data_IF_361023492658
#
_entry.id   IF_361023492658
#
_cell.length_a   1.000
_cell.length_b   1.000
_cell.length_c   1.000
_cell.angle_alpha   90.00
_cell.angle_beta   90.00
_cell.angle_gamma   90.00
#
_symmetry.space_group_name_H-M   'P 1'
#
loop_
_entity.id
_entity.type
_entity.pdbx_description
1 polymer ?
#
# COMPACT_ATOMS: atom_id res chain seq x y z
N UNK A 1 -7.80 -0.16 -35.86
CA UNK A 1 -6.55 1.29 -34.97
C UNK A 1 -5.18 1.23 -35.13
N UNK A 2 -4.53 2.02 -35.46
CA UNK A 2 -2.98 1.73 -35.74
C UNK A 2 -2.44 2.19 -34.27
N UNK A 3 -1.71 1.31 -33.40
CA UNK A 3 -0.74 1.49 -32.49
C UNK A 3 1.06 1.46 -32.82
N UNK A 4 1.43 2.10 -32.25
CA UNK A 4 2.71 1.68 -32.06
C UNK A 4 3.59 1.09 -31.15
N UNK A 5 2.90 0.73 -30.02
CA UNK A 5 2.98 -0.33 -29.26
C UNK A 5 1.94 -1.20 -28.44
N UNK A 6 1.92 -2.20 -28.15
CA UNK A 6 1.17 -3.13 -27.21
C UNK A 6 1.72 -3.66 -25.94
N UNK A 7 1.04 -3.51 -24.68
CA UNK A 7 1.27 -3.68 -24.13
C UNK A 7 0.51 -4.91 -23.42
N UNK A 8 0.95 -5.83 -22.61
CA UNK A 8 0.12 -6.79 -22.13
C UNK A 8 0.49 -6.93 -20.36
N UNK A 9 -0.81 -6.68 -19.79
CA UNK A 9 -1.07 -6.58 -18.68
C UNK A 9 -1.97 -5.00 -17.94
N UNK A 10 -2.72 -5.28 -17.57
CA UNK A 10 -3.34 -4.23 -16.70
C UNK A 10 -2.96 -3.62 -15.31
N UNK A 11 -1.48 -4.05 -14.83
CA UNK A 11 -1.75 -4.28 -13.92
C UNK A 11 -0.86 -2.49 -13.59
N UNK A 12 -0.31 -2.15 -12.83
CA UNK A 12 0.44 -0.92 -11.90
C UNK A 12 1.67 -0.78 -13.04
N UNK A 13 2.73 -2.04 -13.43
CA UNK A 13 3.81 -1.46 -14.25
C UNK A 13 3.20 -1.26 -15.83
N UNK A 14 2.15 -2.07 -16.08
CA UNK A 14 1.53 -1.93 -17.90
C UNK A 14 1.04 -0.21 -17.57
N UNK A 15 0.32 0.01 -16.55
CA UNK A 15 -0.46 1.35 -16.67
C UNK A 15 0.96 2.48 -16.25
N UNK A 16 1.79 2.04 -15.58
CA UNK A 16 2.94 2.94 -15.59
C UNK A 16 3.83 3.35 -17.38
N UNK A 17 4.06 2.28 -17.60
CA UNK A 17 4.47 2.06 -19.07
C UNK A 17 3.92 2.85 -19.88
N UNK A 18 2.61 2.85 -20.30
CA UNK A 18 1.58 3.35 -20.85
C UNK A 18 1.67 4.80 -20.66
N UNK A 19 1.72 5.09 -19.65
CA UNK A 19 2.06 6.71 -19.14
C UNK A 19 2.60 7.18 -19.97
N UNK A 20 3.78 6.62 -19.58
CA UNK A 20 5.50 7.39 -20.07
C UNK A 20 5.68 7.57 -21.51
N UNK A 21 4.89 6.15 -21.92
CA UNK A 21 5.04 6.07 -23.84
C UNK A 21 3.94 7.32 -24.28
N UNK A 22 2.37 7.61 -23.61
CA UNK A 22 2.07 8.32 -24.34
C UNK A 22 2.66 9.87 -23.82
N UNK A 23 3.09 10.10 -22.85
CA UNK A 23 3.82 11.23 -22.33
C UNK A 23 4.75 11.44 -23.05
N UNK A 24 5.44 10.36 -24.21
CA UNK A 24 6.24 10.12 -25.42
C UNK A 24 5.54 10.98 -26.71
N UNK A 25 4.20 11.07 -27.21
CA UNK A 25 3.46 11.05 -27.97
C UNK A 25 3.42 9.45 -28.86
N UNK A 26 3.67 8.39 -28.19
CA UNK A 26 3.73 7.25 -28.76
C UNK A 26 2.21 6.64 -28.40
N UNK A 27 1.17 6.55 -29.75
CA UNK A 27 0.02 5.56 -29.18
C UNK A 27 0.64 4.07 -28.56
N UNK A 28 0.02 3.90 -27.84
CA UNK A 28 -0.20 2.45 -27.07
C UNK A 28 -1.68 1.84 -26.74
N UNK A 29 -1.78 0.45 -26.69
CA UNK A 29 -2.69 -0.36 -26.49
C UNK A 29 -2.52 -0.99 -25.05
N UNK A 30 -3.46 -0.97 -24.12
CA UNK A 30 -3.29 -2.09 -22.97
C UNK A 30 -4.07 -3.31 -23.36
N UNK A 31 -3.49 -4.34 -23.57
CA UNK A 31 -4.03 -5.77 -23.12
C UNK A 31 -4.69 -6.71 -22.14
N UNK A 32 -5.55 -6.45 -21.59
CA UNK A 32 -5.63 -7.14 -20.21
C UNK A 32 -6.92 -8.09 -20.22
N UNK A 33 -6.67 -9.28 -19.40
CA UNK A 33 -8.00 -10.21 -19.21
C UNK A 33 -8.24 -10.34 -17.56
N UNK A 34 -9.46 -9.95 -17.72
CA UNK A 34 -10.16 -9.80 -16.21
C UNK A 34 -9.57 -8.35 -15.72
N UNK A 35 -10.19 -8.34 -14.71
CA UNK A 35 -10.18 -6.50 -13.76
C UNK A 35 -8.19 -6.82 -13.07
N UNK A 36 -7.91 -5.74 -12.64
CA UNK A 36 -6.65 -5.15 -12.50
C UNK A 36 -6.42 -6.32 -11.00
N UNK A 37 -5.45 -6.43 -10.26
CA UNK A 37 -5.03 -6.73 -9.17
C UNK A 37 -4.65 -5.66 -8.19
N UNK A 38 -4.97 -4.45 -8.40
CA UNK A 38 -4.98 -3.07 -7.47
C UNK A 38 -6.10 -3.20 -6.87
N UNK A 39 -7.46 -3.41 -7.32
CA UNK A 39 -8.56 -3.84 -6.44
C UNK A 39 -8.11 -3.94 -4.99
N UNK A 40 -7.38 -5.35 -4.95
CA UNK A 40 -6.94 -6.09 -4.02
C UNK A 40 -6.08 -6.20 -3.22
N UNK A 41 -5.18 -4.91 -3.97
CA UNK A 41 -3.84 -4.42 -3.48
C UNK A 41 -3.90 -3.80 -1.64
N UNK A 42 -2.93 -3.69 -1.24
CA UNK A 42 -2.67 -3.01 0.18
C UNK A 42 -2.35 -1.10 -0.17
N UNK A 43 -2.28 -0.96 -1.37
CA UNK A 43 -1.84 0.03 -1.81
C UNK A 43 -0.43 0.44 -1.73
N UNK A 44 0.35 -0.16 -0.68
CA UNK A 44 1.84 -0.08 -0.30
C UNK A 44 2.18 -1.04 -1.28
N UNK A 45 3.44 -0.43 -1.91
CA UNK A 45 4.41 -0.88 -2.96
C UNK A 45 5.88 -1.09 -2.30
N UNK A 46 6.05 -2.33 -2.62
CA UNK A 46 7.52 -2.91 -2.19
C UNK A 46 9.07 -2.76 -3.20
N UNK A 47 10.22 -2.16 -3.13
CA UNK A 47 11.63 -1.73 -3.29
C UNK A 47 12.10 -2.82 -2.65
N UNK A 48 13.19 -3.95 -3.62
CA UNK A 48 14.45 -4.49 -2.91
C UNK A 48 14.99 -3.53 -2.56
N UNK A 49 15.66 -4.13 -0.64
CA UNK A 49 16.65 -2.73 -0.04
C UNK A 49 17.72 -3.36 -0.91
N UNK A 50 18.68 -2.43 -1.35
CA UNK A 50 20.01 -2.25 -1.68
C UNK A 50 21.10 -3.19 -0.71
N UNK A 51 20.88 -3.84 -0.06
CA UNK A 51 21.45 -4.75 1.02
C UNK A 51 21.26 -6.59 0.70
N UNK A 52 19.69 -6.46 -0.40
CA UNK A 52 20.16 -7.65 -0.81
C UNK A 52 19.35 -7.29 -2.01
N UNK A 53 19.82 -6.44 -3.12
CA UNK A 53 20.39 -6.64 -4.41
C UNK A 53 21.10 -7.14 -5.22
N UNK A 54 22.62 -7.21 -4.29
CA UNK A 54 23.56 -7.89 -5.29
C UNK A 54 23.76 -9.52 -4.88
N UNK A 55 22.17 -10.13 -3.93
CA UNK A 55 22.52 -11.19 -3.63
C UNK A 55 21.50 -11.86 -4.75
N UNK A 56 20.71 -11.03 -5.35
CA UNK A 56 19.75 -11.49 -6.25
C UNK A 56 20.32 -12.74 -7.49
N UNK A 57 19.52 -13.50 -7.62
CA UNK A 57 19.97 -14.36 -9.06
C UNK A 57 20.13 -13.46 -10.29
N UNK A 58 20.69 -14.00 -11.55
CA UNK A 58 21.19 -13.08 -12.46
C UNK A 58 20.01 -12.60 -13.65
N UNK A 59 19.11 -13.98 -13.31
CA UNK A 59 17.29 -14.00 -13.99
C UNK A 59 16.62 -13.12 -13.07
N UNK A 60 17.05 -12.39 -11.91
CA UNK A 60 16.11 -11.50 -11.30
C UNK A 60 15.55 -10.80 -12.14
N UNK A 61 14.29 -10.45 -12.03
CA UNK A 61 14.06 -9.00 -12.81
C UNK A 61 14.40 -7.83 -12.71
N UNK A 62 15.15 -7.20 -11.75
CA UNK A 62 16.15 -6.24 -11.57
C UNK A 62 17.40 -6.45 -12.16
N UNK A 63 17.36 -7.70 -12.33
CA UNK A 63 19.38 -7.11 -13.16
C UNK A 63 18.69 -7.19 -14.71
N UNK A 64 17.52 -7.85 -14.81
CA UNK A 64 17.39 -7.92 -16.20
C UNK A 64 16.82 -6.82 -16.77
N UNK A 65 16.63 -6.00 -16.04
CA UNK A 65 16.13 -4.42 -16.16
C UNK A 65 17.38 -3.28 -16.13
N UNK A 66 18.57 -4.04 -15.54
CA UNK A 66 19.59 -2.93 -15.32
C UNK A 66 19.31 -3.20 -14.03
N UNK A 67 20.65 -3.05 -13.18
CA UNK A 67 20.56 -2.76 -11.75
C UNK A 67 20.40 -1.08 -11.29
N UNK A 68 21.58 -0.46 -12.12
CA UNK A 68 22.12 0.57 -12.36
C UNK A 68 20.69 2.10 -12.80
N UNK A 69 19.45 1.19 -13.29
CA UNK A 69 18.47 1.98 -13.65
C UNK A 69 17.31 1.68 -12.23
N UNK A 70 17.45 0.47 -11.27
CA UNK A 70 16.39 0.81 -10.39
C UNK A 70 16.52 2.29 -9.69
N UNK A 71 17.23 2.82 -9.29
CA UNK A 71 17.09 3.80 -8.54
C UNK A 71 16.16 5.40 -9.00
N UNK A 72 16.62 5.30 -10.82
CA UNK A 72 16.23 6.07 -11.50
C UNK A 72 14.55 6.05 -12.00
N UNK A 73 14.48 4.56 -11.84
CA UNK A 73 13.02 3.81 -12.10
C UNK A 73 12.20 4.00 -11.18
N UNK A 74 12.41 4.13 -9.72
CA UNK A 74 11.62 4.13 -8.83
C UNK A 74 11.55 5.83 -8.45
N UNK A 75 12.61 6.67 -8.43
CA UNK A 75 11.93 8.54 -8.64
C UNK A 75 10.77 8.62 -9.73
N UNK A 76 11.42 7.79 -11.19
CA UNK A 76 10.47 8.67 -11.86
C UNK A 76 8.72 7.73 -11.56
N UNK A 77 8.90 6.97 -10.66
CA UNK A 77 7.35 6.12 -10.38
C UNK A 77 6.66 6.82 -9.79
N UNK A 78 7.84 7.18 -8.74
CA UNK A 78 7.15 8.44 -7.33
C UNK A 78 6.60 9.64 -7.88
N UNK A 79 7.40 10.14 -8.66
CA UNK A 79 7.01 11.45 -9.86
C UNK A 79 5.22 10.84 -10.61
N UNK A 80 5.43 9.84 -11.19
CA UNK A 80 4.71 9.73 -11.92
C UNK A 80 3.02 9.25 -10.93
N UNK A 81 2.95 8.63 -9.81
CA UNK A 81 2.23 8.42 -8.95
C UNK A 81 1.52 10.08 -8.51
N UNK A 82 2.60 10.87 -7.79
CA UNK A 82 2.29 11.85 -7.67
C UNK A 82 1.68 12.74 -8.74
N UNK A 83 2.13 12.61 -9.80
CA UNK A 83 1.24 13.37 -11.08
C UNK A 83 0.02 12.59 -11.40
N UNK A 84 -0.32 11.89 -11.14
CA UNK A 84 -1.70 11.03 -11.18
C UNK A 84 -2.66 11.36 -9.68
N UNK A 85 -1.86 12.06 -8.78
CA UNK A 85 -2.97 12.02 -7.59
C UNK A 85 -2.68 11.05 -6.63
N UNK A 86 -1.98 10.16 -6.94
CA UNK A 86 -2.18 9.03 -5.62
C UNK A 86 -1.07 9.50 -4.59
N UNK A 87 -1.58 10.08 -3.90
CA UNK A 87 -1.06 10.22 -2.34
C UNK A 87 -0.28 9.03 -1.83
N UNK A 88 1.04 9.36 -1.59
CA UNK A 88 1.71 8.01 -1.02
C UNK A 88 2.91 8.74 -0.33
N UNK A 89 3.30 8.26 1.05
CA UNK A 89 4.33 8.40 2.01
C UNK A 89 5.58 7.30 1.77
N UNK A 90 6.62 7.58 1.66
CA UNK A 90 7.81 6.84 1.78
C UNK A 90 8.85 7.56 1.17
N UNK A 91 9.90 7.12 0.44
CA UNK A 91 10.92 7.08 -0.33
C UNK A 91 11.80 5.95 -0.92
N UNK A 92 12.12 6.26 -2.40
CA UNK A 92 13.28 5.38 -3.03
C UNK A 92 14.81 4.90 -2.21
N UNK A 93 14.78 5.95 -1.05
CA UNK A 93 16.11 5.47 -0.80
C UNK A 93 16.05 5.12 0.39
N UNK A 94 14.99 5.03 1.51
CA UNK A 94 14.76 4.02 2.65
C UNK A 94 13.47 3.64 2.50
N UNK A 95 13.41 2.42 2.51
CA UNK A 95 11.92 1.55 2.94
C UNK A 95 11.49 2.09 4.54
N UNK A 96 10.25 2.21 4.61
CA UNK A 96 9.52 2.52 5.93
C UNK A 96 9.08 1.19 6.37
N UNK A 97 8.81 1.08 7.92
CA UNK A 97 8.06 -0.19 8.23
C UNK A 97 6.14 0.13 8.30
N UNK A 98 5.59 -0.51 7.90
CA UNK A 98 3.99 -0.24 7.57
C UNK A 98 3.22 -1.30 8.88
N UNK A 99 2.64 -0.87 9.17
CA UNK A 99 1.91 -1.89 10.21
C UNK A 99 0.82 -2.81 8.78
N UNK A 100 0.68 -4.10 8.93
CA UNK A 100 -0.12 -5.13 8.10
C UNK A 100 -1.71 -4.87 8.68
N UNK A 101 -2.45 -5.15 7.77
CA UNK A 101 -3.94 -5.61 8.58
C UNK A 101 -4.17 -6.97 9.82
N UNK A 102 -3.12 -7.08 9.40
CA UNK A 102 -2.54 -8.49 10.83
C UNK A 102 -1.73 -8.03 12.25
N UNK A 103 -1.76 -6.83 12.04
CA UNK A 103 -0.99 -6.14 12.85
C UNK A 103 0.41 -6.36 13.29
N UNK A 104 1.07 -6.61 12.27
CA UNK A 104 2.77 -6.88 12.36
C UNK A 104 3.09 -6.00 11.82
N UNK A 105 4.09 -5.30 11.32
CA UNK A 105 5.21 -4.90 11.07
C UNK A 105 6.20 -5.44 9.51
N UNK A 106 5.35 -4.74 8.36
CA UNK A 106 6.51 -5.33 7.37
C UNK A 106 7.20 -4.20 5.94
N UNK A 107 8.11 -4.13 5.80
CA UNK A 107 9.02 -3.21 5.24
C UNK A 107 7.94 -2.99 3.60
N UNK A 108 8.37 -1.94 3.29
CA UNK A 108 7.64 -1.35 2.57
C UNK A 108 8.06 0.17 1.51
N UNK A 109 8.13 0.27 0.40
CA UNK A 109 8.81 1.58 -0.27
C UNK A 109 7.73 2.54 0.21
N UNK A 110 6.60 2.63 -0.36
CA UNK A 110 6.12 3.62 -0.68
C UNK A 110 4.72 3.28 -0.19
N UNK A 111 3.52 3.70 0.73
CA UNK A 111 1.93 3.27 1.05
C UNK A 111 1.66 4.30 1.21
N UNK A 112 -0.06 4.34 1.04
CA UNK A 112 -0.64 5.30 1.25
C UNK A 112 -0.91 5.81 2.90
N UNK A 113 -0.84 7.21 2.77
CA UNK A 113 -1.31 8.53 3.84
C UNK A 113 -2.02 7.69 4.92
N UNK A 114 -3.34 6.55 4.48
CA UNK A 114 -3.65 6.40 5.61
C UNK A 114 -3.63 4.78 6.30
N UNK A 115 -2.16 4.50 5.40
CA UNK A 115 -1.57 3.21 6.39
C UNK A 115 -0.43 3.40 7.25
N UNK A 116 -0.58 3.09 8.45
CA UNK A 116 0.32 3.78 9.66
C UNK A 116 1.61 3.28 9.72
N UNK A 117 2.59 4.16 9.58
CA UNK A 117 4.20 3.75 9.47
C UNK A 117 4.42 3.77 10.94
N UNK A 118 5.53 3.18 11.06
CA UNK A 118 6.85 3.05 12.72
C UNK A 118 8.22 4.04 12.15
N UNK A 119 7.76 4.03 13.36
CA UNK A 119 7.79 4.25 14.45
C UNK A 119 6.31 5.45 15.11
N UNK A 120 5.70 4.74 15.88
CA UNK A 120 4.36 5.38 15.99
C UNK A 120 4.33 6.34 16.79
N UNK A 121 4.43 7.85 16.80
CA UNK A 121 3.90 8.57 17.39
C UNK A 121 3.03 8.59 18.44
N UNK A 122 1.91 8.05 18.27
CA UNK A 122 1.19 7.66 19.09
C UNK A 122 1.41 6.57 20.20
N UNK A 123 0.81 7.17 21.26
CA UNK A 123 1.00 6.49 22.56
C UNK A 123 0.01 5.46 23.20
N UNK A 124 -1.32 5.46 22.25
CA UNK A 124 -2.24 4.86 22.38
C UNK A 124 -2.86 4.47 20.86
N UNK A 125 -2.95 3.04 20.54
CA UNK A 125 -3.74 2.71 19.20
C UNK A 125 -5.06 2.11 19.82
N UNK A 126 -6.10 2.28 18.77
CA UNK A 126 -7.15 1.62 19.11
C UNK A 126 -7.46 1.37 17.33
N UNK A 127 -7.54 -0.48 17.85
CA UNK A 127 -8.15 -1.58 16.19
C UNK A 127 -9.90 -1.39 15.98
N UNK A 128 -10.14 -0.94 15.13
CA UNK A 128 -12.11 -0.63 14.95
C UNK A 128 -11.99 -1.86 13.94
N UNK A 129 -12.92 -2.36 14.16
CA UNK A 129 -13.33 -3.34 12.88
C UNK A 129 -15.14 -3.30 12.23
N UNK A 130 -15.26 -3.20 11.05
CA UNK A 130 -17.05 -3.03 10.68
C UNK A 130 -17.50 -4.68 11.15
N UNK A 131 -18.62 -4.96 12.20
CA UNK A 131 -19.45 -5.63 12.17
C UNK A 131 -19.76 -6.25 10.57
N UNK A 132 -19.78 -7.28 10.11
CA UNK A 132 -19.69 -8.08 8.70
C UNK A 132 -18.79 -7.83 7.46
N UNK A 133 -17.98 -7.26 8.34
CA UNK A 133 -16.03 -7.65 7.02
C UNK A 133 -15.36 -8.25 7.64
N UNK A 134 -15.78 -9.18 6.62
CA UNK A 134 -14.64 -10.78 7.32
C UNK A 134 -13.28 -10.47 6.65
N UNK A 135 -12.67 -9.51 6.23
CA UNK A 135 -11.33 -9.39 5.00
C UNK A 135 -10.52 -8.82 6.28
N UNK A 136 -11.22 -8.19 7.66
CA UNK A 136 -10.14 -7.59 9.21
C UNK A 136 -10.71 -8.10 9.63
N UNK A 137 -9.88 -8.94 10.58
CA UNK A 137 -9.99 -9.64 12.06
C UNK A 137 -8.98 -8.59 13.51
N UNK A 138 -9.94 -7.49 13.56
CA UNK A 138 -9.53 -6.85 14.45
C UNK A 138 -8.72 -7.14 16.01
N UNK A 139 -9.39 -8.41 16.16
CA UNK A 139 -8.81 -8.89 17.60
C UNK A 139 -7.24 -9.63 17.28
N UNK A 140 -7.17 -10.02 16.27
CA UNK A 140 -5.66 -10.46 15.64
C UNK A 140 -4.69 -9.29 15.22
N UNK A 141 -5.28 -8.45 14.96
CA UNK A 141 -4.21 -7.31 14.85
C UNK A 141 -4.34 -6.28 15.66
N UNK A 142 -4.85 -6.55 17.22
CA UNK A 142 -4.53 -5.61 18.41
C UNK A 142 -3.43 -6.50 19.22
N UNK A 143 -4.14 -8.10 19.04
CA UNK A 143 -2.89 -8.90 19.50
C UNK A 143 -1.56 -8.71 19.17
N UNK A 144 -1.27 -8.99 17.58
CA UNK A 144 -0.11 -8.94 17.08
C UNK A 144 0.80 -7.37 17.27
N UNK A 145 0.12 -6.63 17.68
CA UNK A 145 0.72 -4.99 17.81
C UNK A 145 1.23 -5.03 19.14
N UNK A 146 0.05 -5.25 20.21
CA UNK A 146 0.51 -5.68 21.55
C UNK A 146 1.54 -6.46 22.12
N UNK A 147 1.86 -7.41 21.29
CA UNK A 147 3.49 -7.91 21.29
C UNK A 147 4.49 -6.89 20.72
N UNK A 148 4.34 -6.42 20.24
CA UNK A 148 5.44 -5.62 19.48
C UNK A 148 6.35 -4.70 19.99
N UNK A 149 5.51 -4.48 21.35
CA UNK A 149 6.38 -3.38 22.38
C UNK A 149 5.65 -2.39 22.79
N UNK A 150 4.77 -2.01 22.04
CA UNK A 150 3.84 -0.34 22.38
C UNK A 150 3.16 -0.86 23.36
N UNK A 151 3.27 -0.05 24.61
CA UNK A 151 2.42 0.13 25.66
C UNK A 151 0.98 -0.19 25.75
N UNK A 152 0.20 -0.87 24.87
CA UNK A 152 -1.38 -0.75 24.50
C UNK A 152 -1.62 -1.33 26.07
N UNK A 153 -2.32 -0.40 26.40
CA UNK A 153 -2.91 -0.68 27.52
C UNK A 153 -3.90 -1.32 26.82
N UNK A 154 -4.63 -2.46 27.11
CA UNK A 154 -6.26 -3.01 26.51
C UNK A 154 -7.16 -2.18 27.11
N UNK A 155 -7.77 -1.35 25.92
CA UNK A 155 -8.71 -0.63 26.38
C UNK A 155 -9.82 -1.56 25.73
N UNK A 156 -11.01 -1.83 26.59
CA UNK A 156 -11.93 -2.55 26.06
C UNK A 156 -12.70 -2.37 24.90
N UNK A 157 -12.59 -3.12 24.09
CA UNK A 157 -13.06 -3.71 22.64
C UNK A 157 -13.95 -3.49 22.78
N UNK A 158 -15.37 -1.72 22.28
CA UNK A 158 -16.27 -1.39 22.15
C UNK A 158 -16.56 -2.03 20.94
N UNK A 159 -17.24 -2.96 20.71
CA UNK A 159 -17.62 -2.95 19.06
C UNK A 159 -18.49 -2.03 19.14
N UNK A 160 -18.62 -1.11 18.92
CA UNK A 160 -19.54 -0.24 17.66
C UNK A 160 -19.84 -0.76 16.70
N UNK A 161 -20.90 -1.35 16.56
CA UNK A 161 -21.78 -1.54 14.78
C UNK A 161 -21.96 -0.38 15.07
N UNK A 162 -21.32 0.25 13.86
CA UNK A 162 -21.41 1.57 13.06
C UNK A 162 -23.34 1.19 12.14
N UNK A 163 -24.10 0.53 12.10
CA UNK A 163 -24.76 0.31 12.36
C UNK A 163 -25.88 0.78 12.93
N UNK A 164 -26.18 1.20 14.80
CA UNK A 164 -27.04 1.41 15.71
C UNK A 164 -26.55 2.42 15.91
N UNK A 165 -26.11 4.18 15.53
CA UNK A 165 -26.18 5.09 15.79
C UNK A 165 -26.79 5.95 15.26
N UNK A 166 -28.20 5.31 14.54
CA UNK A 166 -29.25 6.26 14.20
C UNK A 166 -30.61 6.34 15.34
N UNK A 167 -30.52 5.85 16.06
CA UNK A 167 -31.84 5.74 16.68
C UNK A 167 -31.17 5.42 18.52
N UNK A 168 -30.94 6.46 19.39
CA UNK A 168 -31.32 7.16 20.33
C UNK A 168 -31.54 7.97 21.46
N UNK A 169 -32.60 8.42 21.52
CA UNK A 169 -32.78 9.42 21.58
C UNK A 169 -32.29 10.24 22.67
N UNK A 170 -32.15 11.37 22.92
CA UNK A 170 -31.14 12.23 24.31
C UNK A 170 -32.32 11.81 25.13
N UNK A 171 -31.78 11.01 26.26
CA UNK A 171 -32.42 10.97 27.86
C UNK A 171 -31.77 12.76 28.63
N UNK A 172 -32.55 13.42 28.64
CA UNK A 172 -32.02 14.30 29.23
C UNK A 172 -31.97 13.88 30.78
N UNK A 173 -31.22 14.13 31.82
CA UNK A 173 -31.16 14.23 33.44
C UNK A 173 -30.49 15.17 33.93
N UNK A 174 -31.21 15.94 34.46
CA UNK A 174 -30.56 16.87 35.36
C UNK A 174 -29.77 16.52 36.84
#
# INVERSE_FOLDING_TARGET
MKFDTVIVGGGLAGLLCGIKLTKQGLRCAIITRGQSALHFSSGSLDLVDETYREKLPAEHPYHLTGAQHIDRFALETEALLADCGARMQGSARQNHARVTPLGTLRSAWLSPEEVPVAPFKATRVRVVGISGFLDFQPHLAAASLSRQGSTLKRQRLTFLSWMSCATTPASSAR
#
